data_IF_251835724745
#
_entry.id   IF_251835724745
#
_cell.length_a   1.000
_cell.length_b   1.000
_cell.length_c   1.000
_cell.angle_alpha   90.00
_cell.angle_beta   90.00
_cell.angle_gamma   90.00
#
_symmetry.space_group_name_H-M   'P 1'
#
loop_
_entity.id
_entity.type
_entity.pdbx_description
1 polymer ?
#
# COMPACT_ATOMS: atom_id res chain seq x y z
N UNK A 1 -34.01 37.37 -3.37
CA UNK A 1 -32.55 37.74 -2.76
C UNK A 1 -32.24 36.21 -1.69
N UNK A 2 -31.11 35.61 -2.37
CA UNK A 2 -30.92 34.67 -2.18
C UNK A 2 -30.26 34.58 -0.78
N UNK A 3 -30.09 33.59 -0.46
CA UNK A 3 -29.50 33.06 0.85
C UNK A 3 -27.99 32.67 0.48
N UNK A 4 -26.82 33.03 1.04
CA UNK A 4 -25.73 32.54 0.86
C UNK A 4 -25.43 31.09 1.32
N UNK A 5 -24.92 30.22 0.14
CA UNK A 5 -24.43 28.92 0.49
C UNK A 5 -23.05 28.87 1.29
N UNK A 6 -22.93 28.25 2.13
CA UNK A 6 -21.70 28.49 2.86
C UNK A 6 -20.83 26.71 2.70
N UNK A 7 -19.78 27.22 2.35
CA UNK A 7 -18.91 26.03 2.08
C UNK A 7 -18.39 25.36 3.04
N UNK A 8 -18.08 24.35 3.27
CA UNK A 8 -17.58 23.68 4.00
C UNK A 8 -15.91 22.95 3.84
N UNK A 9 -15.14 23.35 5.55
CA UNK A 9 -13.83 23.66 4.98
C UNK A 9 -13.57 22.18 5.38
N UNK A 10 -12.75 20.91 4.74
CA UNK A 10 -12.51 19.75 4.86
C UNK A 10 -10.71 20.02 5.39
N UNK A 11 -10.89 19.58 6.63
CA UNK A 11 -9.93 19.68 7.56
C UNK A 11 -8.77 18.45 7.25
N UNK A 12 -7.70 17.97 7.23
CA UNK A 12 -7.24 16.36 7.08
C UNK A 12 -5.88 16.46 8.04
N UNK A 13 -6.05 15.64 9.13
CA UNK A 13 -5.36 15.76 10.41
C UNK A 13 -4.22 14.50 9.59
N UNK A 14 -3.19 15.05 9.63
CA UNK A 14 -1.92 13.74 9.73
C UNK A 14 -1.05 13.68 11.10
N UNK A 15 -1.63 12.92 11.84
CA UNK A 15 -0.71 12.55 13.04
C UNK A 15 0.64 11.81 13.05
N UNK A 16 1.38 12.18 12.88
CA UNK A 16 2.95 11.39 13.13
C UNK A 16 3.20 11.10 14.49
N UNK A 17 2.61 10.13 15.22
CA UNK A 17 2.48 9.66 16.44
C UNK A 17 3.04 7.87 16.78
N UNK A 18 4.38 7.64 16.81
CA UNK A 18 4.21 6.12 17.28
C UNK A 18 4.13 6.04 18.98
N UNK A 19 2.44 6.04 19.05
CA UNK A 19 2.12 5.54 20.55
C UNK A 19 1.01 4.42 19.85
N UNK A 20 0.47 3.52 20.72
CA UNK A 20 -0.55 2.62 20.35
C UNK A 20 -1.43 2.61 21.49
N UNK A 21 -2.46 3.92 20.98
CA UNK A 21 -3.38 4.31 22.23
C UNK A 21 -4.86 4.18 21.29
N UNK A 22 -5.70 3.17 21.43
CA UNK A 22 -6.72 3.06 21.11
C UNK A 22 -7.29 4.10 21.24
N UNK A 23 -7.63 4.70 20.24
CA UNK A 23 -8.75 6.11 20.47
C UNK A 23 -9.83 5.42 20.40
N UNK A 24 -11.01 5.55 20.86
CA UNK A 24 -11.97 4.80 20.39
C UNK A 24 -12.22 6.24 19.96
N UNK A 25 -12.91 6.12 18.49
CA UNK A 25 -13.31 7.42 17.38
C UNK A 25 -14.69 7.05 17.58
N UNK A 26 -14.90 8.31 18.31
CA UNK A 26 -16.15 8.94 18.32
C UNK A 26 -16.52 9.98 17.02
N UNK A 27 -17.67 9.94 16.72
CA UNK A 27 -18.03 10.66 15.85
C UNK A 27 -18.20 12.07 15.77
N UNK A 28 -17.00 12.57 15.30
CA UNK A 28 -16.94 14.05 15.52
C UNK A 28 -18.52 14.61 14.52
N UNK A 29 -19.54 15.43 15.76
CA UNK A 29 -20.55 15.62 15.20
C UNK A 29 -20.16 17.00 14.61
N UNK A 30 -21.08 17.48 13.52
CA UNK A 30 -20.71 18.53 12.45
C UNK A 30 -20.65 20.03 12.94
N UNK A 31 -20.53 20.03 14.39
CA UNK A 31 -21.34 21.78 14.98
C UNK A 31 -20.48 22.49 15.59
N UNK A 32 -19.47 21.70 15.79
CA UNK A 32 -17.79 22.61 16.71
C UNK A 32 -16.49 22.42 15.74
N UNK A 33 -16.88 23.63 15.39
CA UNK A 33 -15.19 24.17 14.52
C UNK A 33 -14.33 24.27 15.38
N UNK A 34 -14.04 23.49 16.23
CA UNK A 34 -12.76 22.90 17.31
C UNK A 34 -11.92 22.46 17.50
N UNK A 35 -11.67 21.93 16.02
CA UNK A 35 -10.71 20.84 15.86
C UNK A 35 -9.41 21.39 15.77
N UNK A 36 -8.66 22.61 15.59
CA UNK A 36 -7.61 23.32 15.97
C UNK A 36 -7.40 22.85 17.49
N UNK A 37 -8.77 23.43 18.45
CA UNK A 37 -8.61 23.48 19.33
C UNK A 37 -8.38 22.70 20.53
N UNK A 38 -9.29 21.38 20.07
CA UNK A 38 -9.38 20.15 20.24
C UNK A 38 -8.19 19.48 20.15
N UNK A 39 -7.59 19.34 19.13
CA UNK A 39 -5.69 19.24 18.92
C UNK A 39 -4.79 19.98 19.73
N UNK A 40 -4.85 21.40 20.15
CA UNK A 40 -4.27 21.91 21.45
C UNK A 40 -4.27 21.43 22.67
N UNK A 41 -5.32 21.20 23.04
CA UNK A 41 -6.15 20.62 24.33
C UNK A 41 -5.06 19.34 24.57
N UNK A 42 -5.04 18.81 23.80
CA UNK A 42 -4.75 17.17 23.32
C UNK A 42 -3.04 17.09 23.46
N UNK A 43 -2.37 17.60 22.90
CA UNK A 43 -1.20 18.28 22.63
C UNK A 43 -0.87 18.61 24.11
N UNK A 44 -1.42 19.75 24.95
CA UNK A 44 -0.93 20.03 26.34
C UNK A 44 -1.13 18.70 27.35
N UNK A 45 -2.52 17.96 27.22
CA UNK A 45 -2.83 16.75 28.53
C UNK A 45 -1.82 15.68 27.64
N UNK A 46 -1.43 15.49 26.59
CA UNK A 46 -0.34 14.30 26.25
C UNK A 46 0.87 13.87 27.38
N UNK A 47 1.38 14.85 28.14
CA UNK A 47 2.44 14.86 29.01
C UNK A 47 3.58 14.51 27.75
N UNK A 48 4.02 15.49 26.50
CA UNK A 48 4.88 14.73 26.17
C UNK A 48 6.26 15.45 26.02
N UNK A 49 6.75 15.84 27.65
CA UNK A 49 8.13 16.37 27.83
C UNK A 49 8.84 16.01 27.26
N UNK A 50 9.44 14.31 27.18
CA UNK A 50 10.48 13.79 26.39
C UNK A 50 10.29 14.08 24.93
N UNK A 51 9.23 13.80 24.70
CA UNK A 51 8.98 13.22 23.29
C UNK A 51 9.36 13.98 22.03
N UNK A 52 10.10 13.68 21.29
CA UNK A 52 10.09 14.44 19.78
C UNK A 52 8.73 14.58 19.11
N UNK A 53 7.71 15.15 19.47
CA UNK A 53 5.91 15.76 18.69
C UNK A 53 6.10 16.71 17.56
N UNK A 54 5.42 16.57 16.28
CA UNK A 54 5.38 17.21 15.73
C UNK A 54 3.81 17.45 15.23
N UNK A 55 2.87 18.53 15.12
CA UNK A 55 1.92 18.43 14.75
C UNK A 55 1.56 20.05 13.47
N UNK A 56 0.81 18.90 12.32
CA UNK A 56 0.67 20.24 11.57
C UNK A 56 -1.00 20.27 11.33
N UNK A 57 -1.64 21.15 11.50
CA UNK A 57 -3.17 21.32 10.68
C UNK A 57 -3.09 22.26 10.14
N UNK A 58 -3.90 21.92 8.95
CA UNK A 58 -3.84 23.16 7.98
C UNK A 58 -5.16 22.47 7.22
N UNK A 59 -5.88 23.71 7.06
CA UNK A 59 -7.36 24.03 6.07
C UNK A 59 -6.80 23.64 4.57
N UNK A 60 -6.95 22.67 3.90
CA UNK A 60 -7.05 21.89 2.89
C UNK A 60 -7.30 22.72 1.34
N UNK A 61 -8.21 23.67 1.75
CA UNK A 61 -9.01 24.54 0.32
C UNK A 61 -8.39 25.71 0.54
N UNK A 62 -7.43 26.15 1.36
CA UNK A 62 -7.09 27.28 1.71
C UNK A 62 -5.40 27.62 1.58
N UNK A 63 -4.99 25.93 2.23
CA UNK A 63 -3.50 26.34 2.75
C UNK A 63 -2.98 26.49 4.14
N UNK A 64 -4.41 27.50 4.34
CA UNK A 64 -3.90 28.20 6.18
C UNK A 64 -3.69 27.15 7.23
N UNK A 65 -2.38 27.73 8.22
CA UNK A 65 -1.96 26.73 9.01
C UNK A 65 -3.00 26.88 10.42
N UNK A 66 -3.74 26.41 10.54
CA UNK A 66 -4.42 26.34 11.96
C UNK A 66 -3.73 26.16 13.34
N UNK A 67 -2.89 25.42 13.07
CA UNK A 67 -2.28 24.76 14.71
C UNK A 67 -0.77 24.13 13.75
N UNK A 68 0.50 24.59 14.13
CA UNK A 68 1.65 24.44 13.93
C UNK A 68 2.61 24.28 15.18
N UNK A 69 3.06 23.05 15.36
CA UNK A 69 4.14 22.41 16.00
C UNK A 69 5.50 21.78 15.58
N UNK A 70 6.68 22.21 15.67
CA UNK A 70 7.68 21.53 15.55
C UNK A 70 7.79 21.36 13.79
N UNK A 71 6.53 21.83 13.07
CA UNK A 71 6.24 20.99 11.96
C UNK A 71 7.19 21.33 10.88
N UNK A 72 8.22 22.02 10.68
CA UNK A 72 9.27 22.22 9.86
C UNK A 72 10.66 21.13 10.78
N UNK A 73 10.27 20.47 10.97
CA UNK A 73 11.19 19.10 11.88
C UNK A 73 11.58 17.84 11.10
N UNK A 74 12.50 17.47 11.14
CA UNK A 74 12.30 15.81 10.48
C UNK A 74 12.31 14.97 11.46
N UNK A 75 11.14 14.07 11.41
CA UNK A 75 10.57 12.67 12.13
C UNK A 75 11.60 11.33 11.51
N UNK A 76 11.30 10.26 11.63
CA UNK A 76 11.23 8.82 11.20
C UNK A 76 9.73 8.67 10.77
N UNK A 77 9.07 8.69 9.59
CA UNK A 77 8.06 8.66 9.08
C UNK A 77 7.09 7.19 9.74
N UNK A 78 8.19 6.40 10.10
CA UNK A 78 7.45 4.95 10.01
C UNK A 78 6.41 4.57 9.23
N UNK A 79 5.16 3.74 9.24
CA UNK A 79 4.64 3.15 8.49
C UNK A 79 3.09 4.97 7.76
N UNK A 80 3.96 6.22 8.27
CA UNK A 80 3.53 7.24 7.27
C UNK A 80 4.04 7.76 6.05
N UNK A 81 5.40 6.94 6.01
CA UNK A 81 6.36 6.66 4.95
C UNK A 81 5.31 6.03 3.63
N UNK A 82 4.12 5.16 4.11
CA UNK A 82 3.54 4.75 2.53
C UNK A 82 2.81 5.45 2.10
N UNK A 83 2.25 6.73 2.66
CA UNK A 83 1.45 8.30 1.84
C UNK A 83 2.78 8.49 0.40
N UNK A 84 4.02 8.44 0.91
CA UNK A 84 4.73 9.46 -0.04
C UNK A 84 5.20 7.85 -0.90
N UNK A 85 4.88 6.57 -0.40
CA UNK A 85 5.54 5.67 -1.75
C UNK A 85 3.90 5.45 -2.25
N UNK A 86 2.90 5.86 -1.56
CA UNK A 86 1.62 5.25 -2.64
C UNK A 86 1.36 6.50 -3.07
N UNK A 87 1.92 7.77 -3.23
CA UNK A 87 1.36 9.17 -4.03
C UNK A 87 2.75 8.65 -5.44
N UNK A 88 4.25 8.10 -5.35
CA UNK A 88 5.13 7.99 -5.98
C UNK A 88 4.39 6.90 -7.21
N UNK A 89 3.78 5.79 -6.64
CA UNK A 89 3.21 4.42 -7.37
C UNK A 89 2.01 5.14 -8.18
N UNK A 90 0.97 5.67 -7.98
CA UNK A 90 0.14 6.44 -8.46
C UNK A 90 0.48 7.07 -9.55
N UNK A 91 1.65 7.97 -9.18
CA UNK A 91 1.99 9.30 -10.82
C UNK A 91 2.98 8.31 -11.34
N UNK A 92 3.87 7.09 -10.99
CA UNK A 92 4.79 6.03 -11.92
C UNK A 92 3.64 5.59 -12.66
N UNK A 93 2.97 4.56 -11.74
CA UNK A 93 1.77 3.49 -12.16
C UNK A 93 0.41 4.04 -12.79
N UNK A 94 -0.09 4.93 -12.32
CA UNK A 94 -1.27 5.07 -12.31
C UNK A 94 -2.29 4.50 -11.61
N UNK A 95 -3.41 5.06 -11.48
CA UNK A 95 -4.84 4.32 -10.72
C UNK A 95 -4.92 2.73 -11.33
N UNK A 96 -4.79 2.89 -12.50
CA UNK A 96 -5.81 1.34 -13.33
C UNK A 96 -4.50 0.30 -13.39
N UNK A 97 -3.03 0.53 -13.37
CA UNK A 97 -2.23 -0.07 -12.92
C UNK A 97 -2.19 -1.53 -13.09
N UNK A 98 -2.47 -2.52 -13.94
CA UNK A 98 -2.66 -3.97 -13.14
C UNK A 98 -0.72 -4.76 -13.73
N UNK A 99 -0.30 -5.47 -12.37
CA UNK A 99 0.76 -6.54 -12.39
C UNK A 99 -0.30 -7.83 -13.03
N UNK A 100 1.42 -7.63 -14.13
CA UNK A 100 1.70 -9.11 -15.24
C UNK A 100 1.79 -10.01 -15.00
N UNK A 101 1.69 -11.09 -14.09
CA UNK A 101 2.22 -12.67 -14.51
C UNK A 101 1.96 -13.66 -15.67
N UNK A 102 3.07 -13.97 -16.23
CA UNK A 102 3.28 -14.52 -17.50
C UNK A 102 3.56 -16.16 -17.59
N UNK A 103 2.76 -17.14 -18.10
CA UNK A 103 3.34 -18.12 -18.40
C UNK A 103 4.16 -18.05 -19.64
N UNK A 104 5.69 -18.23 -19.57
CA UNK A 104 6.33 -18.79 -20.98
C UNK A 104 6.59 -19.98 -21.11
N UNK A 105 5.51 -20.60 -22.27
CA UNK A 105 6.06 -21.89 -22.94
C UNK A 105 6.36 -22.11 -24.53
N UNK A 106 8.17 -22.69 -24.22
CA UNK A 106 8.73 -22.63 -25.75
C UNK A 106 8.13 -23.84 -26.51
N UNK A 107 8.53 -23.31 -27.67
CA UNK A 107 7.76 -24.33 -28.89
C UNK A 107 8.57 -25.41 -28.77
N UNK A 108 8.60 -26.16 -28.03
CA UNK A 108 9.37 -27.90 -28.30
C UNK A 108 8.46 -28.69 -27.71
N UNK A 109 8.18 -29.65 -28.72
CA UNK A 109 8.36 -31.23 -28.64
C UNK A 109 7.78 -31.67 -30.18
N UNK A 110 8.28 -33.02 -30.08
CA UNK A 110 8.13 -34.46 -30.90
C UNK A 110 7.12 -34.79 -30.72
N UNK A 111 6.14 -34.22 -29.53
CA UNK A 111 4.55 -35.29 -29.61
C UNK A 111 3.77 -34.31 -29.46
N UNK A 112 2.61 -34.48 -29.73
CA UNK A 112 1.71 -33.40 -29.70
C UNK A 112 0.94 -33.67 -28.08
N UNK A 113 1.14 -31.78 -27.40
CA UNK A 113 0.63 -31.42 -26.34
C UNK A 113 1.65 -32.33 -25.17
N UNK A 114 3.00 -32.52 -25.58
CA UNK A 114 3.80 -32.57 -24.23
C UNK A 114 4.96 -31.42 -24.68
N UNK A 115 5.05 -30.60 -23.34
CA UNK A 115 5.82 -29.38 -23.11
C UNK A 115 7.46 -29.39 -22.62
N UNK A 116 8.61 -28.72 -22.88
CA UNK A 116 9.73 -29.77 -22.34
C UNK A 116 9.78 -28.58 -20.65
N UNK A 117 9.42 -27.15 -20.77
CA UNK A 117 9.43 -26.75 -19.56
C UNK A 117 8.58 -25.36 -19.75
N UNK A 118 8.07 -24.85 -18.24
CA UNK A 118 6.93 -23.66 -18.69
C UNK A 118 7.85 -22.91 -17.56
N UNK A 119 8.08 -21.51 -18.19
CA UNK A 119 8.37 -20.94 -17.06
C UNK A 119 7.12 -19.68 -16.90
N UNK A 120 6.92 -19.32 -15.12
CA UNK A 120 5.85 -18.56 -14.35
C UNK A 120 6.71 -17.37 -14.08
N UNK A 121 6.83 -16.60 -14.81
CA UNK A 121 7.80 -15.06 -14.63
C UNK A 121 6.81 -13.90 -13.70
N UNK A 122 7.10 -13.88 -12.87
CA UNK A 122 6.08 -13.27 -11.60
C UNK A 122 6.86 -11.03 -11.63
N UNK A 123 5.31 -11.08 -12.40
CA UNK A 123 5.43 -9.30 -12.78
C UNK A 123 5.38 -8.51 -11.24
N UNK A 124 5.84 -9.26 -10.01
CA UNK A 124 5.32 -8.48 -8.87
C UNK A 124 3.94 -8.00 -8.22
N UNK A 125 2.78 -8.91 -8.72
CA UNK A 125 1.36 -8.78 -8.06
C UNK A 125 1.71 -8.99 -6.47
N UNK A 126 1.01 -7.96 -5.82
CA UNK A 126 1.30 -8.11 -4.53
C UNK A 126 0.26 -9.22 -3.36
N UNK A 127 -0.94 -9.47 -4.58
CA UNK A 127 -1.66 -10.27 -4.38
C UNK A 127 -2.13 -11.56 -4.94
N UNK A 128 -1.47 -12.01 -5.71
CA UNK A 128 -0.94 -13.06 -5.85
C UNK A 128 -0.47 -14.03 -4.34
N UNK A 129 -1.47 -14.76 -4.24
CA UNK A 129 -1.53 -15.37 -3.10
C UNK A 129 -1.39 -15.12 -1.57
N UNK A 130 -2.18 -14.30 -1.48
CA UNK A 130 -2.28 -13.04 0.02
C UNK A 130 -3.30 -14.11 0.75
N UNK A 131 -2.73 -13.73 2.04
CA UNK A 131 -3.58 -15.17 3.62
C UNK A 131 -4.58 -15.16 3.68
N UNK A 132 -5.41 -13.67 2.90
CA UNK A 132 -6.72 -13.35 3.39
C UNK A 132 -7.60 -13.78 2.18
N UNK A 133 -6.64 -14.52 1.02
CA UNK A 133 -7.24 -14.80 -0.16
C UNK A 133 -6.74 -16.25 -0.32
N UNK A 134 -6.41 -16.88 0.38
CA UNK A 134 -6.09 -18.52 0.51
C UNK A 134 -7.56 -19.20 -0.02
N UNK A 135 -8.13 -18.58 -0.29
CA UNK A 135 -9.94 -18.87 -0.60
C UNK A 135 -9.92 -18.80 -2.73
N UNK A 136 -9.34 -17.76 -3.11
CA UNK A 136 -8.71 -18.30 -4.74
C UNK A 136 -7.45 -17.71 -5.26
N UNK A 137 -6.38 -17.62 -4.23
CA UNK A 137 -5.13 -18.36 -4.24
C UNK A 137 -4.99 -19.36 -5.77
N UNK A 138 -5.80 -20.78 -5.33
CA UNK A 138 -5.93 -21.73 -5.89
C UNK A 138 -6.67 -21.41 -7.40
N UNK A 139 -7.36 -20.32 -7.15
CA UNK A 139 -8.06 -19.72 -8.80
C UNK A 139 -7.04 -18.97 -9.50
N UNK A 140 -6.08 -18.03 -9.13
CA UNK A 140 -5.27 -17.60 -9.89
C UNK A 140 -4.04 -18.62 -10.66
N UNK A 141 -3.50 -19.73 -9.74
CA UNK A 141 -2.81 -20.71 -10.33
C UNK A 141 -4.03 -21.98 -11.29
N UNK A 142 -4.99 -21.96 -11.20
CA UNK A 142 -6.27 -22.92 -12.26
C UNK A 142 -6.62 -21.93 -13.16
N UNK A 143 -6.20 -20.79 -13.42
CA UNK A 143 -6.58 -19.68 -14.67
C UNK A 143 -5.32 -20.37 -15.13
N UNK A 144 -4.21 -19.79 -14.63
CA UNK A 144 -2.67 -19.80 -15.25
C UNK A 144 -2.73 -21.68 -16.05
N UNK A 145 -3.27 -22.59 -15.52
CA UNK A 145 -2.83 -23.70 -15.67
C UNK A 145 -4.51 -23.93 -16.85
N UNK A 146 -5.54 -23.73 -16.84
CA UNK A 146 -6.26 -23.49 -17.66
C UNK A 146 -6.43 -23.12 -18.79
N UNK A 147 -5.10 -22.43 -18.80
CA UNK A 147 -4.45 -21.34 -20.25
C UNK A 147 -3.86 -22.58 -20.59
N UNK A 148 -2.81 -23.12 -20.29
CA UNK A 148 -2.19 -24.30 -20.45
C UNK A 148 -2.78 -25.08 -21.29
N UNK A 149 -4.03 -25.90 -20.60
CA UNK A 149 -4.76 -27.31 -21.09
C UNK A 149 -5.31 -26.74 -22.38
N UNK A 150 -5.96 -25.15 -22.42
CA UNK A 150 -6.31 -25.01 -23.50
C UNK A 150 -5.77 -24.87 -24.84
N UNK A 151 -4.59 -24.66 -24.94
CA UNK A 151 -3.42 -24.25 -25.58
C UNK A 151 -2.60 -26.12 -25.96
N UNK A 152 -3.77 -27.07 -25.64
CA UNK A 152 -2.98 -28.57 -25.52
C UNK A 152 -1.88 -29.18 -24.55
N UNK A 153 -1.39 -28.16 -24.07
CA UNK A 153 -0.28 -28.99 -23.14
C UNK A 153 -0.76 -30.06 -21.81
N UNK A 154 -0.67 -31.47 -22.59
CA UNK A 154 -1.18 -32.31 -21.63
C UNK A 154 -0.04 -32.72 -20.50
N UNK A 155 1.38 -32.50 -20.97
CA UNK A 155 2.08 -32.98 -19.82
C UNK A 155 3.74 -32.04 -19.97
N UNK A 156 4.13 -31.25 -18.76
CA UNK A 156 5.50 -31.21 -18.92
C UNK A 156 6.88 -31.98 -18.49
N UNK A 157 7.47 -32.46 -19.37
CA UNK A 157 8.27 -32.96 -19.64
C UNK A 157 9.38 -33.35 -18.67
N UNK A 158 9.61 -31.82 -18.74
CA UNK A 158 10.78 -31.29 -17.85
C UNK A 158 10.27 -30.60 -16.70
N UNK A 159 11.26 -29.49 -16.64
CA UNK A 159 10.84 -28.13 -15.47
C UNK A 159 10.01 -26.91 -15.49
N UNK A 160 9.00 -27.04 -14.40
CA UNK A 160 8.37 -25.78 -13.78
C UNK A 160 9.06 -25.00 -13.88
N UNK A 161 9.29 -23.93 -13.86
CA UNK A 161 10.54 -22.59 -13.67
C UNK A 161 9.95 -21.28 -12.92
N UNK A 162 9.72 -21.05 -11.79
CA UNK A 162 9.54 -19.85 -11.38
C UNK A 162 10.43 -18.91 -11.71
N UNK A 163 10.11 -17.94 -12.13
CA UNK A 163 11.10 -16.75 -12.46
C UNK A 163 10.54 -15.34 -11.73
N UNK A 164 11.09 -15.16 -10.55
CA UNK A 164 11.23 -13.95 -9.47
C UNK A 164 12.32 -12.99 -10.13
N UNK A 165 13.37 -13.21 -10.81
CA UNK A 165 14.49 -12.35 -11.09
C UNK A 165 14.31 -10.96 -11.45
N UNK A 166 12.61 -10.37 -11.44
CA UNK A 166 12.39 -8.98 -12.20
C UNK A 166 13.00 -7.92 -11.15
N UNK A 167 12.66 -8.15 -9.54
CA UNK A 167 13.04 -7.16 -8.44
C UNK A 167 14.28 -7.54 -8.13
N UNK A 168 15.53 -8.59 -8.72
CA UNK A 168 16.82 -9.04 -8.11
C UNK A 168 16.27 -10.15 -6.83
N UNK A 169 17.73 -10.11 -5.98
CA UNK A 169 17.84 -11.60 -5.28
C UNK A 169 17.63 -10.30 -3.84
N UNK A 170 18.14 -9.09 -3.76
CA UNK A 170 18.22 -8.41 -2.33
C UNK A 170 16.69 -8.44 -1.76
N UNK A 171 15.98 -9.28 -1.48
CA UNK A 171 14.67 -9.05 -0.41
C UNK A 171 14.51 -8.60 0.70
N UNK A 172 15.52 -8.52 1.11
CA UNK A 172 16.29 -7.37 2.41
C UNK A 172 16.19 -6.41 2.41
N UNK A 173 14.58 -5.27 2.86
CA UNK A 173 15.20 -3.84 2.12
C UNK A 173 16.32 -3.09 3.53
N UNK A 174 17.85 -2.08 3.24
CA UNK A 174 18.11 -1.49 4.22
C UNK A 174 17.75 -0.92 5.36
N UNK A 175 18.26 -1.07 6.57
CA UNK A 175 17.80 -0.40 7.80
C UNK A 175 16.72 -2.02 8.62
N UNK A 176 15.83 -3.04 7.58
CA UNK A 176 15.66 -4.06 8.41
C UNK A 176 16.65 -4.64 9.55
N UNK A 177 15.90 -4.50 10.43
CA UNK A 177 17.42 -5.60 11.74
C UNK A 177 16.64 -7.74 11.78
N UNK A 178 17.86 -8.23 12.14
CA UNK A 178 17.73 -9.49 12.21
C UNK A 178 16.56 -10.33 12.64
N UNK A 179 16.14 -9.15 14.19
CA UNK A 179 14.67 -9.71 14.94
C UNK A 179 13.80 -9.71 13.93
N UNK A 180 13.33 -9.32 13.16
CA UNK A 180 12.05 -8.75 12.28
C UNK A 180 12.38 -9.50 11.13
N UNK A 181 13.17 -10.47 10.41
CA UNK A 181 13.38 -11.31 9.48
C UNK A 181 12.87 -12.88 10.01
#
# INVERSE_FOLDING_TARGET
>A
MDSPTRSFGKYVFVLGAIFMAVSCSRPVSDSDDDGPESARRMIREANLETAHCGVLVLDVATGETALGLNSGRLFTPASTMKLMTTYAALLQLGADYRFETTLWVPETNAEPGVVTHVVLRGGGDPFLGDREWEKNAPAAFDSLASALAARGVTKIAGDLVVDASLYGSDIIPAGWSWGHL
#
